data_IF_887079979073
#
_entry.id   IF_887079979073
#
_cell.length_a   1.000
_cell.length_b   1.000
_cell.length_c   1.000
_cell.angle_alpha   90.00
_cell.angle_beta   90.00
_cell.angle_gamma   90.00
#
_symmetry.space_group_name_H-M   'P 1'
#
loop_
_entity.id
_entity.type
_entity.pdbx_description
1 polymer ?
#
# COMPACT_ATOMS: atom_id res chain seq x y z
N UNK A 1 9.59 10.09 22.53
CA UNK A 1 10.27 10.86 21.75
C UNK A 1 9.23 10.24 20.81
N UNK A 2 8.86 11.22 19.29
CA UNK A 2 7.85 10.86 18.26
C UNK A 2 9.00 10.73 17.28
N UNK A 3 8.25 9.65 16.54
CA UNK A 3 9.18 8.96 15.15
C UNK A 3 7.79 9.78 14.25
N UNK A 4 8.56 10.03 13.05
CA UNK A 4 8.14 11.07 11.75
C UNK A 4 6.50 9.78 11.08
N UNK A 5 6.47 10.61 10.38
CA UNK A 5 5.37 9.66 9.10
C UNK A 5 6.06 9.00 8.40
N UNK A 6 7.67 9.29 8.15
CA UNK A 6 8.30 9.11 6.89
C UNK A 6 9.02 7.81 7.57
N UNK A 7 9.43 7.83 8.84
CA UNK A 7 10.34 6.56 9.70
C UNK A 7 8.82 5.89 9.88
N UNK A 8 7.63 5.89 9.91
CA UNK A 8 6.80 4.59 10.17
C UNK A 8 6.84 4.26 8.68
N UNK A 9 6.42 4.97 7.85
CA UNK A 9 6.90 4.36 6.48
C UNK A 9 7.08 3.41 6.33
N UNK A 10 8.73 3.38 6.58
CA UNK A 10 9.95 2.83 6.43
C UNK A 10 10.00 1.53 6.91
N UNK A 11 9.36 1.89 8.68
CA UNK A 11 9.21 0.42 9.65
C UNK A 11 8.10 -0.37 8.89
N UNK A 12 6.51 -0.27 8.45
CA UNK A 12 5.45 -0.58 8.20
C UNK A 12 6.67 -1.56 6.83
N UNK A 13 7.16 -0.71 5.40
CA UNK A 13 7.94 -1.24 4.63
C UNK A 13 8.85 -2.16 4.79
N UNK A 14 9.46 -2.59 5.76
CA UNK A 14 10.74 -3.14 5.51
C UNK A 14 9.77 -4.48 6.61
N UNK A 15 8.65 -4.30 7.60
CA UNK A 15 8.06 -5.32 8.30
C UNK A 15 7.40 -6.00 6.79
N UNK A 16 6.99 -5.52 5.97
CA UNK A 16 5.85 -6.15 4.56
C UNK A 16 6.92 -6.98 3.59
N UNK A 17 8.43 -6.16 3.60
CA UNK A 17 9.54 -7.16 3.02
C UNK A 17 9.67 -7.94 3.31
N UNK A 18 9.99 -8.13 4.53
CA UNK A 18 10.25 -9.00 5.49
C UNK A 18 9.05 -10.32 5.38
N UNK A 19 7.94 -10.04 5.07
CA UNK A 19 7.08 -10.85 5.10
C UNK A 19 6.59 -11.88 3.95
N UNK A 20 7.05 -10.41 3.05
CA UNK A 20 7.05 -11.41 1.59
C UNK A 20 8.27 -12.48 1.18
N UNK A 21 9.77 -11.94 1.94
CA UNK A 21 10.44 -12.91 1.74
C UNK A 21 10.15 -14.05 2.79
N UNK A 22 9.51 -14.01 3.96
CA UNK A 22 9.34 -15.25 4.40
C UNK A 22 8.15 -16.35 3.40
N UNK A 23 7.03 -15.62 2.84
CA UNK A 23 6.34 -16.42 1.90
C UNK A 23 6.70 -17.04 0.82
N UNK A 24 8.09 -16.62 0.15
CA UNK A 24 8.82 -16.61 -1.25
C UNK A 24 8.46 -16.64 -2.06
N UNK A 25 8.14 -14.97 -1.94
CA UNK A 25 7.44 -14.30 -3.22
C UNK A 25 8.34 -13.05 -3.20
N UNK A 26 9.30 -12.44 -2.99
CA UNK A 26 9.75 -11.32 -2.70
C UNK A 26 10.17 -10.87 -3.88
N UNK A 27 10.77 -11.25 -5.04
CA UNK A 27 11.07 -10.94 -6.46
C UNK A 27 9.93 -10.71 -7.42
N UNK A 28 9.13 -10.99 -6.61
CA UNK A 28 7.59 -10.73 -7.16
C UNK A 28 7.38 -9.92 -6.68
N UNK A 29 6.81 -9.49 -5.74
CA UNK A 29 6.28 -8.56 -4.83
C UNK A 29 7.06 -7.53 -5.03
N UNK A 30 8.51 -7.29 -5.46
CA UNK A 30 9.76 -6.30 -5.15
C UNK A 30 9.30 -6.08 -6.75
N UNK A 31 9.11 -6.92 -7.63
CA UNK A 31 8.87 -6.35 -9.35
C UNK A 31 7.04 -5.74 -9.35
N UNK A 32 6.55 -6.54 -8.77
CA UNK A 32 5.04 -6.02 -8.68
C UNK A 32 5.07 -4.12 -8.45
N UNK A 33 5.61 -4.41 -6.94
CA UNK A 33 5.62 -2.88 -6.12
C UNK A 33 6.22 -1.81 -7.31
N UNK A 34 7.25 -1.90 -8.25
CA UNK A 34 7.74 -1.44 -9.26
C UNK A 34 6.73 -0.64 -9.93
N UNK A 35 5.97 -1.61 -10.73
CA UNK A 35 4.51 -1.70 -11.55
C UNK A 35 3.59 -0.60 -11.23
N UNK A 36 3.16 -0.94 -10.06
CA UNK A 36 2.10 -0.66 -8.98
C UNK A 36 2.78 1.36 -9.53
N UNK A 37 3.55 1.46 -9.02
CA UNK A 37 4.14 2.40 -8.83
C UNK A 37 3.39 3.68 -10.44
N UNK A 38 4.38 3.11 -11.27
CA UNK A 38 4.05 3.01 -12.66
C UNK A 38 2.27 2.94 -12.72
N UNK A 39 1.55 1.94 -12.24
CA UNK A 39 0.31 2.08 -12.85
C UNK A 39 -0.70 3.45 -12.35
N UNK A 40 -0.44 4.03 -11.08
CA UNK A 40 -1.09 4.58 -10.12
C UNK A 40 -0.87 6.08 -10.86
N UNK A 41 0.38 6.10 -11.48
CA UNK A 41 0.74 7.75 -12.27
C UNK A 41 -0.02 7.16 -13.55
N UNK A 42 -0.36 6.39 -14.23
CA UNK A 42 -0.95 6.51 -15.39
C UNK A 42 -2.72 6.30 -15.38
N UNK A 43 -2.83 5.43 -14.44
CA UNK A 43 -4.36 5.17 -14.53
C UNK A 43 -5.25 5.90 -13.03
N UNK A 44 -4.00 6.12 -11.74
CA UNK A 44 -4.86 6.66 -10.76
C UNK A 44 -4.60 5.54 -9.58
N UNK A 45 -5.05 5.80 -8.91
CA UNK A 45 -4.90 4.47 -7.14
C UNK A 45 -6.42 3.75 -7.25
N UNK A 46 -7.54 4.58 -7.52
CA UNK A 46 -8.71 3.20 -8.04
C UNK A 46 -8.29 2.48 -8.73
N UNK A 47 -8.27 2.64 -10.16
CA UNK A 47 -8.05 1.65 -10.99
C UNK A 47 -6.45 0.55 -10.84
N UNK A 48 -5.66 1.19 -9.46
CA UNK A 48 -4.48 0.05 -9.88
C UNK A 48 -4.92 -0.99 -8.81
N UNK A 49 -6.00 -0.32 -8.01
CA UNK A 49 -6.29 -1.43 -6.44
C UNK A 49 -7.28 -2.48 -6.72
N UNK A 50 -8.19 -1.85 -8.30
CA UNK A 50 -8.89 -2.92 -8.66
C UNK A 50 -8.17 -3.88 -9.44
N UNK A 51 -6.96 -3.74 -10.44
CA UNK A 51 -6.12 -4.08 -10.66
C UNK A 51 -5.93 -5.39 -9.79
N UNK A 52 -5.04 -5.14 -8.49
CA UNK A 52 -4.47 -6.06 -7.58
C UNK A 52 -5.45 -6.91 -7.23
N UNK A 53 -6.62 -6.61 -7.01
CA UNK A 53 -7.91 -7.16 -6.47
C UNK A 53 -8.30 -8.60 -7.79
N UNK A 54 -8.14 -7.90 -9.08
CA UNK A 54 -8.88 -8.92 -9.96
C UNK A 54 -7.63 -9.82 -10.09
N UNK A 55 -6.25 -9.90 -9.64
CA UNK A 55 -5.38 -11.10 -10.03
C UNK A 55 -5.61 -12.42 -9.19
N UNK A 56 -5.26 -13.58 -8.94
CA UNK A 56 -5.30 -14.56 -8.36
C UNK A 56 -4.41 -14.90 -7.97
N UNK A 57 -2.93 -14.21 -8.36
CA UNK A 57 -1.46 -14.35 -8.05
C UNK A 57 -1.65 -14.24 -6.18
N UNK A 58 -0.35 -14.67 -5.29
CA UNK A 58 0.13 -14.37 -3.95
C UNK A 58 0.07 -12.97 -3.80
N UNK A 59 1.52 -12.80 -4.57
CA UNK A 59 2.20 -11.97 -4.54
C UNK A 59 1.36 -10.39 -5.13
N UNK A 60 0.02 -10.14 -5.67
CA UNK A 60 -0.60 -9.14 -5.44
C UNK A 60 -1.32 -9.16 -4.65
N UNK A 61 -2.43 -10.17 -4.14
CA UNK A 61 -3.14 -10.13 -2.96
C UNK A 61 -2.62 -9.37 -1.36
N UNK A 62 -1.25 -10.38 -1.87
CA UNK A 62 -0.51 -9.89 -0.48
C UNK A 62 -0.23 -7.93 -0.59
N UNK A 63 0.25 -7.08 -1.70
CA UNK A 63 0.26 -6.32 -2.12
C UNK A 63 -0.82 -5.18 -1.78
N UNK A 64 -2.06 -5.68 -2.14
CA UNK A 64 -3.31 -5.02 -2.15
C UNK A 64 -3.54 -5.00 -0.48
N UNK A 65 -3.19 -5.62 0.49
CA UNK A 65 -3.62 -6.21 1.90
C UNK A 65 -2.69 -4.85 2.36
N UNK A 66 -1.40 -5.09 1.74
CA UNK A 66 -0.61 -3.93 2.91
C UNK A 66 -0.88 -2.57 2.53
N UNK A 67 -1.05 -2.09 1.28
CA UNK A 67 -1.64 -0.64 0.62
C UNK A 67 -2.96 -0.32 0.84
N UNK A 68 -4.15 -1.31 1.42
CA UNK A 68 -5.41 -0.97 1.54
C UNK A 68 -5.32 -1.00 3.37
N UNK A 69 -4.41 -1.46 4.48
CA UNK A 69 -4.15 -1.37 5.58
C UNK A 69 -3.69 -0.25 5.87
N UNK A 70 -2.46 -0.05 4.73
CA UNK A 70 -1.78 1.25 5.44
C UNK A 70 -2.32 2.37 5.14
N UNK A 71 -3.17 2.54 4.39
CA UNK A 71 -4.30 3.43 4.27
C UNK A 71 -5.53 3.44 5.01
N UNK A 72 -5.73 2.42 5.96
CA UNK A 72 -6.60 2.48 6.82
C UNK A 72 -6.23 3.21 8.08
N UNK A 73 -4.76 2.41 8.48
CA UNK A 73 -4.20 2.98 9.39
C UNK A 73 -3.62 4.70 9.75
N UNK A 74 -3.10 5.34 8.26
CA UNK A 74 -2.79 6.74 7.84
C UNK A 74 -4.45 7.61 7.85
N UNK A 75 -5.33 7.10 7.13
CA UNK A 75 -6.33 8.11 6.65
C UNK A 75 -7.46 7.54 7.70
N UNK A 76 -7.59 6.42 8.27
CA UNK A 76 -8.85 5.74 9.55
C UNK A 76 -9.13 7.19 9.93
N UNK A 77 -10.69 7.21 10.30
CA UNK A 77 -11.42 8.03 10.69
C UNK A 77 -11.79 9.41 10.25
N UNK A 78 -11.23 9.60 8.89
CA UNK A 78 -10.69 10.54 8.36
C UNK A 78 -12.32 11.17 7.66
N UNK A 79 -12.73 12.31 7.37
CA UNK A 79 -14.15 12.59 7.06
C UNK A 79 -13.85 12.49 5.68
N UNK A 80 -14.96 11.11 4.90
CA UNK A 80 -15.13 11.24 3.86
C UNK A 80 -16.27 11.93 2.97
N UNK A 81 -17.41 11.94 3.92
CA UNK A 81 -18.22 13.04 3.30
C UNK A 81 -19.31 12.98 4.89
N UNK A 82 -20.69 13.73 5.12
CA UNK A 82 -21.21 13.50 6.12
C UNK A 82 -21.87 12.58 6.04
N UNK A 83 -21.50 12.45 7.41
CA UNK A 83 -21.83 10.70 8.53
C UNK A 83 -20.80 9.40 7.36
N UNK A 84 -20.28 9.56 6.97
CA UNK A 84 -19.38 8.96 6.94
C UNK A 84 -17.36 9.33 6.99
N UNK A 85 -16.90 7.84 7.45
CA UNK A 85 -15.33 8.36 7.78
C UNK A 85 -14.52 7.23 6.55
N UNK A 86 -13.18 6.87 6.24
CA UNK A 86 -12.64 6.92 5.85
C UNK A 86 -12.09 5.12 6.69
N UNK A 87 -12.48 3.98 6.34
CA UNK A 87 -12.10 2.76 7.52
C UNK A 87 -11.14 2.86 7.79
N UNK A 88 -10.96 2.08 9.28
CA UNK A 88 -9.77 1.96 9.79
C UNK A 88 -9.19 0.57 9.82
N UNK A 89 -7.97 0.38 9.81
CA UNK A 89 -7.53 -0.99 10.25
C UNK A 89 -8.14 -1.19 11.36
N UNK A 90 -8.30 -2.65 11.28
CA UNK A 90 -8.04 -3.74 9.98
C UNK A 90 -9.00 -4.04 9.49
N UNK A 91 -10.13 -3.01 9.36
CA UNK A 91 -11.36 -3.63 8.71
C UNK A 91 -11.08 -3.17 7.39
N UNK A 92 -10.35 -1.90 7.23
CA UNK A 92 -9.93 -1.15 5.95
C UNK A 92 -9.56 -2.40 4.89
N UNK A 93 -10.07 -2.95 4.03
CA UNK A 93 -10.05 -3.79 2.84
C UNK A 93 -10.76 -3.48 1.80
N UNK A 94 -10.27 -4.07 0.54
CA UNK A 94 -10.59 -3.35 -0.80
C UNK A 94 -11.78 -2.85 -0.73
N UNK A 95 -13.14 -3.45 -0.52
CA UNK A 95 -14.43 -2.99 -1.08
C UNK A 95 -14.40 -1.19 -0.20
N UNK A 96 -13.79 -1.64 1.23
CA UNK A 96 -14.15 -0.57 1.82
C UNK A 96 -13.09 0.81 1.25
N UNK A 97 -12.30 0.54 1.19
CA UNK A 97 -11.41 1.35 0.87
C UNK A 97 -11.56 1.84 -0.52
N UNK A 98 -12.02 0.95 -1.23
CA UNK A 98 -12.53 1.55 -2.65
C UNK A 98 -13.62 2.79 -2.74
N UNK A 99 -14.67 2.01 -1.74
CA UNK A 99 -15.81 3.22 -1.52
C UNK A 99 -15.58 4.04 -0.64
N UNK A 100 -14.61 3.87 0.29
CA UNK A 100 -13.90 5.77 0.58
C UNK A 100 -13.48 6.94 -0.29
N UNK A 101 -12.86 6.22 -1.22
CA UNK A 101 -11.92 6.29 -2.40
C UNK A 101 -13.25 7.30 -3.11
N UNK A 102 -13.96 6.58 -3.40
CA UNK A 102 -14.57 6.93 -5.18
C UNK A 102 -16.39 7.85 -4.31
N UNK A 103 -16.74 8.29 -2.58
CA UNK A 103 -17.10 9.28 -2.18
C UNK A 103 -16.05 10.14 -1.57
N UNK A 104 -14.86 10.37 -1.41
CA UNK A 104 -13.78 11.50 -1.33
C UNK A 104 -13.84 12.87 -2.17
N UNK A 105 -13.83 13.89 -1.38
CA UNK A 105 -13.36 14.88 -1.88
C UNK A 105 -12.27 14.57 -2.80
N UNK A 106 -12.05 15.29 -3.24
CA UNK A 106 -10.43 15.48 -4.18
C UNK A 106 -9.32 15.61 -3.83
N UNK A 107 -9.43 16.46 -2.37
CA UNK A 107 -8.23 16.77 -1.82
C UNK A 107 -7.95 15.46 -0.70
N UNK A 108 -8.89 14.28 -0.20
CA UNK A 108 -8.29 13.40 0.38
C UNK A 108 -8.10 12.14 -0.52
N UNK A 109 -8.30 12.24 -2.10
CA UNK A 109 -7.89 11.06 -2.71
C UNK A 109 -7.05 11.62 -2.90
N UNK A 110 -6.39 12.55 -3.61
CA UNK A 110 -5.15 12.85 -3.81
C UNK A 110 -4.58 12.49 -2.27
N UNK A 111 -4.64 12.83 -1.69
CA UNK A 111 -3.79 12.43 -0.08
C UNK A 111 -3.53 11.42 -0.21
N UNK A 112 -4.62 10.24 0.04
CA UNK A 112 -4.69 8.87 -0.53
C UNK A 112 -3.83 8.68 -1.50
N UNK A 113 -3.65 9.06 -2.77
CA UNK A 113 -2.56 8.64 -3.99
C UNK A 113 -1.38 9.22 -3.39
N UNK A 114 -0.86 10.09 -2.72
CA UNK A 114 0.39 10.72 -2.80
C UNK A 114 0.92 9.58 -1.58
N UNK A 115 -0.24 9.74 -0.25
CA UNK A 115 0.44 8.78 0.68
C UNK A 115 0.90 7.40 0.35
N UNK A 116 -0.29 6.59 -0.61
CA UNK A 116 0.25 5.21 -0.93
C UNK A 116 1.51 5.40 -2.13
N UNK A 117 2.06 6.48 -3.06
CA UNK A 117 3.10 6.50 -3.91
C UNK A 117 4.30 6.55 -2.50
N UNK A 118 4.31 7.17 -1.78
CA UNK A 118 5.04 7.31 -0.67
C UNK A 118 5.47 6.15 0.03
N UNK A 119 4.88 5.66 0.48
CA UNK A 119 4.96 4.14 0.62
C UNK A 119 5.60 3.41 0.19
N UNK A 120 4.96 3.05 -1.28
CA UNK A 120 5.31 2.28 -2.60
C UNK A 120 7.00 2.54 -2.89
N UNK A 121 7.66 3.72 -2.57
CA UNK A 121 8.83 4.41 -2.62
C UNK A 121 9.54 3.34 -1.77
N UNK A 122 9.28 3.57 -0.26
CA UNK A 122 10.23 3.00 0.68
C UNK A 122 9.75 0.80 0.33
N UNK A 123 9.02 0.42 -0.18
CA UNK A 123 8.65 -0.79 -0.29
C UNK A 123 9.60 -1.03 -1.40
N UNK A 124 9.70 -0.69 -2.42
CA UNK A 124 10.27 -1.14 -3.79
C UNK A 124 11.94 -1.05 -2.66
N UNK A 125 12.35 -0.14 -2.80
CA UNK A 125 13.54 0.44 -2.06
C UNK A 125 14.23 -0.99 -0.77
N UNK A 126 13.41 -1.14 -0.15
CA UNK A 126 13.62 -2.11 1.25
C UNK A 126 13.16 -3.40 1.02
N UNK A 127 12.40 -3.91 -0.39
CA UNK A 127 12.53 -5.37 -0.92
C UNK A 127 13.56 -5.29 -1.52
N UNK A 128 14.15 -4.31 -2.36
CA UNK A 128 15.29 -4.64 -3.23
C UNK A 128 16.61 -4.61 -2.13
N UNK A 129 16.24 -3.91 -0.81
CA UNK A 129 17.80 -4.52 0.25
C UNK A 129 17.03 -6.10 0.49
N UNK A 130 16.09 -6.13 1.22
CA UNK A 130 15.52 -7.28 1.81
C UNK A 130 16.00 -9.04 0.83
N UNK A 131 16.38 -8.64 -0.32
CA UNK A 131 16.66 -9.60 -1.16
C UNK A 131 18.36 -10.05 -0.99
N UNK A 132 18.95 -9.01 -1.04
CA UNK A 132 20.37 -9.02 -0.95
C UNK A 132 20.73 -9.77 0.04
N UNK A 133 19.93 -9.48 1.39
CA UNK A 133 20.30 -10.28 2.97
C UNK A 133 20.71 -11.99 2.58
N UNK A 134 19.66 -12.78 1.50
CA UNK A 134 19.29 -14.11 1.54
C UNK A 134 20.54 -14.36 0.31
N UNK A 135 21.41 -13.19 -0.47
CA UNK A 135 22.57 -13.46 -1.24
C UNK A 135 23.86 -14.29 -0.26
N UNK A 136 24.24 -15.37 -1.05
CA UNK A 136 25.29 -15.59 -0.52
C UNK A 136 26.35 -14.63 -0.77
N UNK A 137 27.85 -14.67 0.37
CA UNK A 137 28.36 -13.30 0.39
C UNK A 137 29.63 -13.73 -0.73
#
# INVERSE_FOLDING_TARGET
MNVSLDQRRAQYAWEKAQEAAQHRVIDEYTNLSKSVASLIMNSGLMQTLAFLQSKKDYQHKMLLVHLTKWLGRTLGGTPVNEGERFPHEPVADFQLVLAALYNSPSDLYMRATSETMALLRWIRQFADARKTLEEPS
#
